data_IF_165381143652
#
_entry.id   IF_165381143652
#
_cell.length_a   1.000
_cell.length_b   1.000
_cell.length_c   1.000
_cell.angle_alpha   90.00
_cell.angle_beta   90.00
_cell.angle_gamma   90.00
#
_symmetry.space_group_name_H-M   'P 1'
#
loop_
_entity.id
_entity.type
_entity.pdbx_description
1 polymer ?
#
# COMPACT_ATOMS: atom_id res chain seq x y z
N UNK A 1 4.58 -5.92 -6.24
CA UNK A 1 5.94 -5.94 -5.62
C UNK A 1 5.98 -5.15 -4.46
N UNK A 2 7.08 -5.11 -3.67
CA UNK A 2 7.22 -4.47 -2.28
C UNK A 2 8.47 -4.01 -1.81
N UNK A 3 9.05 -2.78 -1.87
CA UNK A 3 9.96 -2.56 -1.76
C UNK A 3 10.31 -0.89 -0.74
N UNK A 4 11.32 0.13 -0.96
CA UNK A 4 11.18 1.19 -0.01
C UNK A 4 10.24 1.85 -0.59
N UNK A 5 10.32 2.72 -1.59
CA UNK A 5 9.56 3.42 -2.10
C UNK A 5 8.06 2.80 -2.68
N UNK A 6 7.58 1.74 -2.84
CA UNK A 6 6.34 1.32 -3.34
C UNK A 6 5.95 0.07 -2.67
N UNK A 7 4.50 0.31 -2.38
CA UNK A 7 4.04 -1.43 -1.89
C UNK A 7 2.78 -1.81 -2.57
N UNK A 8 2.84 -2.49 -3.79
CA UNK A 8 2.00 -2.93 -5.13
C UNK A 8 0.87 -3.09 -4.45
N UNK A 9 0.17 -3.98 -3.52
CA UNK A 9 -0.52 -4.50 -2.57
C UNK A 9 -1.84 -3.23 -2.35
N UNK A 10 -1.35 -2.24 -2.08
CA UNK A 10 -1.47 -0.60 -2.05
C UNK A 10 -2.24 -0.10 -3.00
N UNK A 11 -1.80 -0.33 -3.94
CA UNK A 11 -1.94 0.59 -5.56
C UNK A 11 -3.53 -0.07 -6.03
N UNK A 12 -4.33 1.31 -5.90
CA UNK A 12 -5.78 0.68 -5.75
C UNK A 12 -5.98 0.11 -7.55
N UNK A 13 -5.25 0.38 -8.66
CA UNK A 13 -5.66 0.14 -9.77
C UNK A 13 -4.89 -1.53 -9.82
N UNK A 14 -3.74 -1.80 -9.58
CA UNK A 14 -3.04 -3.01 -9.45
C UNK A 14 -3.93 -4.03 -9.07
N UNK A 15 -4.01 -3.39 -7.70
CA UNK A 15 -5.03 -4.65 -6.74
C UNK A 15 -6.41 -5.01 -7.29
N UNK A 16 -7.01 -3.85 -7.34
CA UNK A 16 -8.33 -4.18 -7.98
C UNK A 16 -8.22 -4.93 -9.46
N UNK A 17 -7.44 -5.18 -10.32
CA UNK A 17 -7.30 -5.35 -11.73
C UNK A 17 -6.35 -7.08 -11.28
N UNK A 18 -5.88 -7.43 -10.51
CA UNK A 18 -5.21 -8.75 -9.62
C UNK A 18 -6.41 -9.37 -9.37
N UNK A 19 -7.16 -8.52 -8.38
CA UNK A 19 -8.19 -9.05 -7.93
C UNK A 19 -9.64 -9.88 -9.14
N UNK A 20 -9.52 -8.47 -9.92
CA UNK A 20 -10.62 -9.29 -11.01
C UNK A 20 -9.97 -10.37 -11.74
N UNK A 21 -9.19 -10.17 -12.21
CA UNK A 21 -8.46 -11.40 -12.58
C UNK A 21 -8.43 -12.92 -12.25
N UNK A 22 -8.19 -13.02 -11.27
CA UNK A 22 -8.14 -13.34 -10.12
C UNK A 22 -9.68 -13.93 -10.11
N UNK A 23 -10.64 -13.15 -9.58
CA UNK A 23 -12.30 -14.10 -9.74
C UNK A 23 -12.42 -14.24 -11.15
N UNK A 24 -12.33 -13.83 -12.28
CA UNK A 24 -12.49 -14.28 -13.86
C UNK A 24 -11.88 -15.79 -13.80
N UNK A 25 -10.72 -16.26 -13.69
CA UNK A 25 -9.87 -16.93 -13.42
C UNK A 25 -10.76 -18.12 -12.39
N UNK A 26 -11.13 -17.76 -11.02
CA UNK A 26 -12.19 -18.88 -10.48
C UNK A 26 -13.41 -19.26 -10.72
N UNK A 27 -13.94 -18.27 -11.45
CA UNK A 27 -15.25 -18.39 -12.45
C UNK A 27 -15.26 -19.39 -13.21
N UNK A 28 -14.42 -19.02 -14.44
CA UNK A 28 -13.78 -20.23 -15.11
C UNK A 28 -13.50 -21.49 -14.26
N UNK A 29 -12.98 -22.19 -13.49
CA UNK A 29 -12.13 -22.87 -12.97
C UNK A 29 -13.60 -23.82 -12.49
N UNK A 30 -14.31 -23.19 -11.93
CA UNK A 30 -15.66 -23.67 -11.49
C UNK A 30 -17.03 -23.94 -12.60
N UNK A 31 -16.74 -23.57 -13.29
CA UNK A 31 -18.21 -23.42 -14.82
C UNK A 31 -18.83 -22.79 -14.44
N UNK A 32 -18.36 -21.97 -14.29
CA UNK A 32 -19.63 -20.33 -13.97
C UNK A 32 -20.25 -20.24 -12.71
N UNK A 33 -20.13 -21.53 -11.91
CA UNK A 33 -20.31 -21.20 -10.34
C UNK A 33 -19.69 -20.35 -9.30
N UNK A 34 -20.37 -18.85 -9.21
CA UNK A 34 -19.59 -18.05 -8.44
C UNK A 34 -19.69 -18.36 -7.03
N UNK A 35 -20.76 -19.18 -6.57
CA UNK A 35 -20.47 -19.09 -5.04
C UNK A 35 -19.07 -19.43 -4.82
N UNK A 36 -18.59 -20.95 -5.82
CA UNK A 36 -17.42 -21.45 -5.40
C UNK A 36 -16.03 -20.44 -6.05
N UNK A 37 -16.24 -19.80 -6.79
CA UNK A 37 -15.46 -18.73 -7.11
C UNK A 37 -15.04 -17.95 -6.18
N UNK A 38 -16.12 -17.12 -5.23
CA UNK A 38 -16.14 -16.37 -4.05
C UNK A 38 -15.74 -17.15 -3.07
N UNK A 39 -16.21 -18.06 -2.68
CA UNK A 39 -15.48 -19.17 -1.68
C UNK A 39 -14.53 -19.49 -2.12
N UNK A 40 -13.82 -19.80 -3.29
CA UNK A 40 -12.43 -19.62 -3.39
C UNK A 40 -11.49 -18.74 -3.48
N UNK A 41 -12.00 -17.65 -3.43
CA UNK A 41 -11.40 -16.08 -3.19
C UNK A 41 -10.72 -15.69 -2.01
N UNK A 42 -12.06 -16.13 -0.87
CA UNK A 42 -11.95 -16.08 0.45
C UNK A 42 -10.82 -16.97 1.01
N UNK A 43 -10.93 -18.38 0.81
CA UNK A 43 -9.94 -19.19 1.34
C UNK A 43 -9.50 -20.17 0.52
N UNK A 44 -9.06 -19.81 -0.83
CA UNK A 44 -8.17 -20.39 -1.50
C UNK A 44 -9.02 -21.62 -2.60
N UNK A 45 -8.69 -22.34 -3.54
CA UNK A 45 -9.23 -22.69 -4.44
C UNK A 45 -8.73 -24.17 -4.11
N UNK A 46 -7.70 -24.24 -3.47
CA UNK A 46 -7.40 -25.54 -2.77
C UNK A 46 -8.13 -26.23 -1.85
N UNK A 47 -8.79 -25.31 -0.80
CA UNK A 47 -9.57 -25.66 -0.06
C UNK A 47 -10.76 -25.79 -0.66
N UNK A 48 -11.49 -25.24 -1.34
CA UNK A 48 -12.80 -25.38 -1.96
C UNK A 48 -12.59 -26.98 -2.67
N UNK A 49 -11.76 -27.18 -3.71
CA UNK A 49 -11.76 -28.35 -4.69
C UNK A 49 -11.30 -29.64 -3.31
N UNK A 50 -10.58 -29.49 -2.15
CA UNK A 50 -10.46 -30.67 -1.27
C UNK A 50 -12.13 -30.67 -0.81
N UNK A 51 -12.81 -30.09 -0.67
CA UNK A 51 -13.97 -30.11 0.07
C UNK A 51 -15.29 -31.15 -0.94
N UNK A 52 -14.75 -30.11 -2.27
CA UNK A 52 -15.61 -30.68 -3.54
C UNK A 52 -15.03 -32.28 -3.75
N UNK A 53 -14.11 -33.20 -3.64
CA UNK A 53 -13.60 -33.84 -4.05
C UNK A 53 -13.97 -35.07 -2.61
N UNK A 54 -13.92 -34.56 -1.17
CA UNK A 54 -14.58 -35.27 -0.32
C UNK A 54 -16.10 -35.51 -0.39
N UNK A 55 -16.85 -34.27 -0.46
CA UNK A 55 -18.30 -34.46 -1.05
C UNK A 55 -18.69 -35.50 -2.27
N UNK A 56 -17.91 -35.45 -3.59
CA UNK A 56 -17.38 -36.45 -4.47
C UNK A 56 -17.62 -38.27 -4.25
N UNK A 57 -16.63 -38.22 -3.20
CA UNK A 57 -16.37 -39.69 -2.79
C UNK A 57 -17.44 -40.00 -1.99
N UNK A 58 -18.47 -39.46 -1.38
CA UNK A 58 -19.42 -39.82 -0.13
C UNK A 58 -21.07 -39.59 -0.64
N UNK A 59 -20.93 -39.67 -2.47
CA UNK A 59 -22.29 -39.51 -2.95
C UNK A 59 -22.95 -38.20 -2.90
N UNK A 60 -22.42 -37.08 -1.77
CA UNK A 60 -22.73 -35.98 -1.55
C UNK A 60 -22.79 -34.78 -2.56
N UNK A 61 -23.82 -33.50 -2.55
CA UNK A 61 -23.87 -32.73 -3.32
C UNK A 61 -22.63 -31.80 -3.09
N UNK A 62 -22.23 -31.02 -4.42
CA UNK A 62 -20.95 -30.22 -4.27
C UNK A 62 -21.16 -28.74 -4.67
N UNK A 63 -22.09 -28.15 -4.21
CA UNK A 63 -22.49 -26.97 -4.70
C UNK A 63 -21.43 -26.15 -2.95
N UNK A 64 -22.36 -24.88 -3.13
CA UNK A 64 -21.29 -24.01 -1.93
C UNK A 64 -22.10 -24.77 -0.64
N UNK A 65 -22.99 -24.95 -0.42
CA UNK A 65 -23.93 -24.93 0.63
C UNK A 65 -23.91 -26.23 0.89
N UNK A 66 -23.82 -27.36 0.55
CA UNK A 66 -23.38 -28.46 0.85
C UNK A 66 -21.60 -29.19 1.17
N UNK A 67 -20.79 -28.23 1.51
CA UNK A 67 -20.04 -28.11 1.40
C UNK A 67 -18.96 -27.91 2.96
N UNK A 68 -17.94 -28.77 3.23
CA UNK A 68 -17.43 -28.15 4.34
C UNK A 68 -16.48 -27.46 4.59
N UNK A 69 -16.32 -26.18 4.42
CA UNK A 69 -15.41 -24.96 4.19
C UNK A 69 -15.23 -24.32 5.74
N UNK A 70 -14.16 -23.64 6.00
CA UNK A 70 -13.83 -22.47 6.95
C UNK A 70 -15.31 -22.61 7.78
N UNK A 71 -15.21 -21.88 8.79
CA UNK A 71 -16.40 -21.34 8.98
C UNK A 71 -16.26 -19.64 8.61
N UNK A 72 -15.67 -18.46 8.70
CA UNK A 72 -15.25 -17.69 7.88
C UNK A 72 -15.76 -17.68 6.43
N UNK A 73 -15.13 -18.72 6.05
CA UNK A 73 -15.90 -18.40 4.35
C UNK A 73 -17.04 -18.92 4.10
N UNK A 74 -17.87 -19.90 4.83
CA UNK A 74 -19.26 -20.05 5.10
C UNK A 74 -19.88 -18.77 5.42
N UNK A 75 -19.59 -17.81 6.49
CA UNK A 75 -20.11 -16.52 6.21
C UNK A 75 -19.86 -15.81 5.41
N UNK A 76 -18.86 -15.89 4.56
CA UNK A 76 -18.00 -14.59 3.62
C UNK A 76 -19.71 -14.75 2.47
N UNK A 77 -19.45 -15.61 1.94
CA UNK A 77 -20.45 -15.48 0.51
C UNK A 77 -21.86 -14.82 0.65
N UNK A 78 -22.14 -16.04 2.24
CA UNK A 78 -24.16 -15.76 2.46
C UNK A 78 -24.11 -13.79 2.61
N UNK A 79 -22.93 -13.26 3.45
CA UNK A 79 -22.84 -11.90 4.00
C UNK A 79 -23.05 -11.14 2.80
N UNK A 80 -21.46 -11.57 1.56
CA UNK A 80 -21.53 -10.41 -0.12
C UNK A 80 -23.06 -10.71 -0.55
N UNK A 81 -23.77 -11.82 -0.81
CA UNK A 81 -24.82 -12.46 -1.65
C UNK A 81 -25.89 -11.13 -0.77
N UNK A 82 -26.05 -11.37 0.29
CA UNK A 82 -26.89 -10.52 1.63
C UNK A 82 -26.69 -8.88 1.54
N UNK A 83 -25.64 -8.38 1.29
CA UNK A 83 -25.47 -6.90 0.79
C UNK A 83 -25.60 -6.48 -0.09
N UNK A 84 -25.66 -7.32 -1.39
CA UNK A 84 -25.81 -7.27 -2.49
C UNK A 84 -27.28 -6.87 -2.64
N UNK A 85 -28.10 -7.54 -2.31
CA UNK A 85 -29.78 -7.86 -2.31
C UNK A 85 -30.15 -6.30 -0.76
N UNK A 86 -29.29 -6.37 -0.27
CA UNK A 86 -29.86 -4.96 0.34
C UNK A 86 -29.15 -3.52 -0.40
N UNK A 87 -28.23 -3.20 -0.89
CA UNK A 87 -27.93 -2.59 -2.22
C UNK A 87 -29.21 -2.21 -3.16
N UNK A 88 -29.59 -3.50 -3.96
CA UNK A 88 -30.53 -3.73 -4.88
C UNK A 88 -31.85 -3.07 -4.47
N UNK A 89 -32.67 -3.62 -3.25
CA UNK A 89 -33.58 -3.54 -2.57
C UNK A 89 -33.70 -2.21 -1.42
N UNK A 90 -32.57 -1.10 -1.53
CA UNK A 90 -32.49 -0.36 -0.47
C UNK A 90 -33.97 0.16 -0.01
N UNK A 91 -34.60 0.60 -1.07
CA UNK A 91 -36.08 1.34 -0.68
C UNK A 91 -36.92 0.14 0.09
N UNK A 92 -36.71 -0.96 0.09
CA UNK A 92 -37.40 -2.07 1.13
C UNK A 92 -37.19 -1.97 2.67
N UNK A 93 -35.82 -1.40 3.17
CA UNK A 93 -35.37 -1.93 4.26
C UNK A 93 -35.34 -0.02 4.67
N UNK A 94 -35.68 0.73 4.36
CA UNK A 94 -35.60 1.83 4.54
C UNK A 94 -34.13 2.51 4.84
N UNK A 95 -33.40 2.34 3.96
CA UNK A 95 -31.59 2.50 3.81
C UNK A 95 -31.46 3.68 3.02
N UNK A 96 -31.40 5.02 3.68
CA UNK A 96 -31.22 6.53 3.41
C UNK A 96 -29.41 5.94 2.60
N UNK A 97 -29.37 6.18 0.87
CA UNK A 97 -28.14 6.23 1.08
C UNK A 97 -27.99 7.36 0.07
N UNK A 98 -26.78 7.91 0.46
CA UNK A 98 -25.91 9.39 -0.26
C UNK A 98 -25.75 8.94 -1.54
N UNK A 99 -26.22 10.12 -2.47
CA UNK A 99 -25.63 9.48 -3.90
C UNK A 99 -24.57 9.67 -4.19
N UNK A 100 -23.91 8.49 -4.86
CA UNK A 100 -22.89 8.43 -5.22
C UNK A 100 -22.94 8.16 -6.86
N UNK A 101 -22.25 9.48 -7.34
CA UNK A 101 -21.92 9.87 -8.95
C UNK A 101 -21.23 8.68 -9.67
N UNK A 102 -22.07 8.44 -10.62
CA UNK A 102 -21.59 7.69 -11.71
C UNK A 102 -20.31 8.53 -12.68
N UNK A 103 -19.33 8.55 -12.22
CA UNK A 103 -18.46 9.42 -12.70
C UNK A 103 -17.02 8.96 -12.12
N UNK A 104 -15.97 9.01 -13.38
CA UNK A 104 -14.81 8.59 -12.55
C UNK A 104 -14.26 9.82 -11.37
N UNK A 105 -13.80 9.23 -10.22
CA UNK A 105 -13.06 10.21 -8.51
C UNK A 105 -11.84 10.32 -9.16
N UNK A 106 -11.14 9.82 -10.13
CA UNK A 106 -9.65 9.95 -10.73
C UNK A 106 -9.36 9.77 -11.27
N UNK A 107 -7.93 10.16 -12.20
CA UNK A 107 -7.31 10.28 -13.08
C UNK A 107 -6.24 10.04 -12.84
N UNK A 108 -5.74 9.30 -14.12
CA UNK A 108 -3.94 8.93 -14.19
C UNK A 108 -3.58 9.65 -14.60
N UNK A 109 -2.44 10.67 -14.30
CA UNK A 109 -1.46 11.55 -14.68
C UNK A 109 0.05 10.71 -14.77
N UNK A 110 0.65 11.13 -16.17
CA UNK A 110 2.01 11.22 -16.23
C UNK A 110 3.08 11.87 -15.52
N UNK A 111 3.49 11.44 -14.54
CA UNK A 111 4.65 12.45 -14.25
C UNK A 111 6.08 12.89 -15.01
N UNK A 112 6.18 11.95 -16.08
CA UNK A 112 7.51 11.69 -16.89
C UNK A 112 8.85 11.63 -16.21
N UNK A 113 8.71 11.57 -14.43
CA UNK A 113 9.98 10.90 -13.70
C UNK A 113 9.10 10.96 -12.07
N UNK A 114 10.26 10.92 -11.67
CA UNK A 114 10.31 10.80 -9.73
C UNK A 114 10.10 12.45 -9.66
N UNK A 115 9.13 12.57 -8.68
CA UNK A 115 8.38 13.53 -8.42
C UNK A 115 7.75 13.68 -6.00
N UNK A 116 7.89 14.22 -5.87
CA UNK A 116 7.13 14.65 -5.16
C UNK A 116 5.99 14.19 -4.78
N UNK A 117 5.34 14.22 -4.14
CA UNK A 117 3.71 14.11 -3.58
C UNK A 117 3.42 15.57 -2.89
N UNK A 118 4.27 16.11 -2.36
CA UNK A 118 3.49 17.64 -2.15
C UNK A 118 3.77 18.54 -3.56
N UNK A 119 4.67 17.92 -4.41
CA UNK A 119 4.25 18.96 -5.68
C UNK A 119 3.52 18.51 -6.15
N UNK A 120 3.17 17.11 -6.30
CA UNK A 120 1.90 17.02 -7.43
C UNK A 120 0.52 17.15 -6.46
N UNK A 121 0.34 17.76 -5.20
CA UNK A 121 -0.94 18.19 -4.86
C UNK A 121 -0.34 19.84 -5.07
N UNK A 122 0.63 20.61 -5.60
CA UNK A 122 0.90 21.43 -5.31
C UNK A 122 -0.08 21.34 -7.19
N UNK A 123 0.59 20.66 -7.81
CA UNK A 123 0.50 20.94 -9.23
C UNK A 123 -1.50 20.75 -10.11
N UNK A 124 -2.08 19.91 -9.09
CA UNK A 124 -3.08 19.69 -8.81
C UNK A 124 -4.02 20.80 -8.11
N UNK A 125 -3.43 21.65 -7.77
CA UNK A 125 -4.38 22.22 -6.59
C UNK A 125 -5.07 21.44 -5.97
N UNK A 126 -4.61 20.68 -4.86
CA UNK A 126 -4.95 19.50 -4.32
C UNK A 126 -4.41 19.38 -2.71
N UNK A 127 -5.27 19.13 -2.29
CA UNK A 127 -4.61 18.51 -0.67
C UNK A 127 -3.78 17.66 -0.56
N UNK A 128 -2.81 17.24 0.04
CA UNK A 128 -1.36 16.58 -0.27
C UNK A 128 -1.94 15.02 0.46
N UNK A 129 -3.16 14.99 1.14
CA UNK A 129 -3.79 13.96 2.30
C UNK A 129 -4.38 13.16 1.11
N UNK A 130 -5.36 13.95 0.59
CA UNK A 130 -6.30 13.20 -1.00
C UNK A 130 -5.16 12.87 -1.61
N UNK A 131 -3.84 13.44 -2.42
CA UNK A 131 -2.64 12.71 -3.10
C UNK A 131 -2.65 11.42 -2.62
N UNK A 132 -1.99 11.44 -1.31
CA UNK A 132 -1.78 10.18 -0.66
C UNK A 132 -3.35 9.32 -0.53
N UNK A 133 -4.11 9.68 0.13
CA UNK A 133 -5.29 8.65 -0.56
C UNK A 133 -5.67 7.86 -1.67
N UNK A 134 -5.05 8.93 -2.43
CA UNK A 134 -5.44 8.14 -4.12
C UNK A 134 -4.53 7.18 -4.47
N UNK A 135 -2.89 7.53 -3.85
CA UNK A 135 -1.73 6.62 -4.19
C UNK A 135 -1.29 6.31 -2.74
N UNK A 136 -2.17 5.06 -2.32
CA UNK A 136 -1.43 4.57 -0.76
C UNK A 136 -0.69 3.59 -0.83
N UNK A 137 -0.01 3.28 -2.63
CA UNK A 137 1.21 2.27 -2.66
C UNK A 137 2.05 3.28 -2.59
N UNK A 138 2.36 4.81 -2.25
CA UNK A 138 3.88 5.36 -2.32
C UNK A 138 3.63 5.24 -0.40
N UNK A 139 4.98 4.79 -0.32
CA UNK A 139 5.87 4.66 1.35
C UNK A 139 5.87 6.09 1.37
N UNK A 140 6.95 6.53 0.98
CA UNK A 140 7.59 7.87 1.62
C UNK A 140 6.95 9.07 0.88
N UNK A 141 7.56 10.14 0.65
CA UNK A 141 7.13 11.45 -0.24
C UNK A 141 7.46 11.67 -1.30
N UNK A 142 7.89 10.71 -2.50
CA UNK A 142 7.91 10.93 -3.40
C UNK A 142 7.64 9.55 -4.26
N UNK A 143 7.08 9.50 -5.38
CA UNK A 143 7.17 8.45 -6.49
C UNK A 143 8.72 7.42 -6.55
N UNK A 144 8.19 6.44 -7.16
CA UNK A 144 9.50 5.12 -7.19
C UNK A 144 10.36 5.91 -8.01
N UNK A 145 11.89 6.05 -8.37
CA UNK A 145 12.61 6.38 -9.26
C UNK A 145 12.76 5.70 -10.62
N UNK A 146 12.34 4.28 -10.35
CA UNK A 146 12.09 3.55 -11.75
C UNK A 146 11.28 3.65 -12.24
N UNK A 147 9.84 4.34 -11.83
CA UNK A 147 8.17 4.08 -12.29
C UNK A 147 7.71 3.16 -11.89
N UNK A 148 6.76 2.86 -12.51
CA UNK A 148 5.79 3.44 -13.29
C UNK A 148 5.95 5.15 -12.50
N UNK A 149 6.16 5.90 -13.95
CA UNK A 149 5.96 7.59 -13.00
C UNK A 149 4.33 8.30 -13.29
N UNK A 150 3.41 7.35 -12.75
CA UNK A 150 2.01 7.58 -12.87
C UNK A 150 1.74 7.74 -11.42
N UNK A 151 0.78 9.05 -11.32
CA UNK A 151 -0.17 9.36 -10.13
C UNK A 151 -1.39 9.30 -10.24
N UNK A 152 -2.46 8.87 -9.53
CA UNK A 152 -3.91 9.19 -9.58
C UNK A 152 -3.64 10.76 -8.51
N UNK A 153 -4.58 11.61 -9.48
CA UNK A 153 -5.51 13.04 -9.08
C UNK A 153 -6.75 12.84 -9.41
N UNK A 154 -7.53 13.79 -8.42
CA UNK A 154 -9.22 13.97 -8.56
C UNK A 154 -9.10 14.28 -10.28
N UNK A 155 -10.34 13.72 -10.61
CA UNK A 155 -10.50 13.49 -11.53
C UNK A 155 -11.01 15.34 -13.15
N UNK A 156 -11.18 15.98 -11.71
CA UNK A 156 -11.42 17.24 -12.20
C UNK A 156 -10.09 18.21 -12.09
N UNK A 157 -9.26 17.52 -11.77
CA UNK A 157 -7.99 18.62 -11.67
C UNK A 157 -6.91 17.97 -12.39
N UNK A 158 -7.28 16.88 -13.13
CA UNK A 158 -5.97 16.37 -14.28
C UNK A 158 -5.53 17.35 -15.50
N UNK A 159 -6.27 18.50 -15.89
CA UNK A 159 -5.97 19.27 -16.75
C UNK A 159 -5.01 20.40 -15.82
N UNK A 160 -5.88 20.45 -14.86
CA UNK A 160 -5.03 21.46 -13.99
C UNK A 160 -3.45 20.73 -13.94
N UNK A 161 -3.29 19.67 -13.54
CA UNK A 161 -2.12 19.18 -13.53
C UNK A 161 -1.48 19.11 -14.30
N UNK A 162 -2.11 18.50 -15.61
CA UNK A 162 -1.20 18.86 -16.66
C UNK A 162 -0.52 19.93 -17.32
N UNK A 163 -1.37 20.75 -16.98
CA UNK A 163 -0.60 21.85 -17.77
C UNK A 163 0.06 22.96 -16.77
N UNK A 164 0.39 22.35 -15.22
CA UNK A 164 1.22 23.06 -14.07
C UNK A 164 2.68 22.08 -14.89
N UNK A 165 2.57 20.65 -14.90
CA UNK A 165 3.69 20.14 -15.05
C UNK A 165 4.43 20.78 -16.21
N UNK A 166 3.38 20.73 -17.04
CA UNK A 166 4.35 21.20 -18.68
C UNK A 166 5.21 22.29 -18.50
N UNK A 167 4.59 23.51 -17.29
CA UNK A 167 5.39 24.88 -16.99
C UNK A 167 6.67 24.20 -16.19
N UNK A 168 6.14 23.70 -15.42
CA UNK A 168 7.56 23.39 -14.34
C UNK A 168 9.20 22.47 -15.45
N UNK A 169 10.34 22.89 -14.73
CA UNK A 169 11.56 22.64 -14.63
C UNK A 169 11.31 21.19 -14.70
N UNK A 170 11.66 20.38 -14.94
CA UNK A 170 12.02 18.52 -14.67
C UNK A 170 13.01 18.78 -13.59
N UNK A 171 14.30 19.60 -13.34
CA UNK A 171 15.02 19.38 -12.13
C UNK A 171 14.18 19.96 -10.64
N UNK A 172 12.97 20.89 -11.18
CA UNK A 172 12.11 21.16 -9.49
C UNK A 172 10.98 20.14 -9.13
N UNK A 173 11.08 18.94 -9.93
CA UNK A 173 10.33 17.87 -9.50
C UNK A 173 10.22 17.77 -8.08
N UNK A 174 11.45 17.81 -7.90
CA UNK A 174 12.26 17.39 -6.52
C UNK A 174 13.26 18.18 -6.24
N UNK A 175 13.18 18.36 -4.73
CA UNK A 175 14.52 18.81 -4.03
C UNK A 175 15.40 18.17 -3.90
N UNK A 176 16.61 19.44 -4.10
CA UNK A 176 18.13 18.89 -4.33
C UNK A 176 18.98 19.29 -3.00
N UNK A 177 19.11 18.81 -1.93
CA UNK A 177 20.22 19.42 -0.86
C UNK A 177 21.57 18.70 -1.22
N UNK A 178 22.61 19.88 -1.09
CA UNK A 178 23.74 19.36 -1.37
C UNK A 178 24.48 19.02 0.23
N UNK A 179 25.28 17.52 0.15
CA UNK A 179 25.54 17.55 1.63
C UNK A 179 27.00 16.99 1.39
N UNK A 180 27.61 17.71 2.13
CA UNK A 180 29.43 17.23 2.16
C UNK A 180 29.28 16.02 3.21
N UNK A 181 29.83 14.62 2.92
CA UNK A 181 30.22 13.85 3.26
C UNK A 181 31.32 14.14 4.61
N UNK A 182 31.19 13.53 5.83
CA UNK A 182 31.73 13.74 6.88
C UNK A 182 32.91 12.69 7.19
N UNK A 183 33.39 12.39 8.07
CA UNK A 183 33.88 11.34 8.73
C UNK A 183 33.17 10.41 9.47
N UNK A 184 33.58 8.99 8.86
CA UNK A 184 32.20 8.10 9.45
C UNK A 184 31.19 7.69 8.66
N UNK A 185 30.97 9.16 7.63
CA UNK A 185 29.92 8.82 7.11
C UNK A 185 30.06 6.96 6.03
N UNK A 186 28.64 6.71 5.56
CA UNK A 186 28.51 5.81 4.34
C UNK A 186 27.13 6.15 3.97
N UNK A 187 26.76 5.98 2.43
CA UNK A 187 25.82 5.81 1.49
C UNK A 187 24.54 5.41 2.35
N UNK A 188 24.80 4.76 2.94
CA UNK A 188 23.49 3.78 4.08
C UNK A 188 23.09 4.60 5.19
N UNK A 189 24.01 5.33 5.98
CA UNK A 189 23.50 5.87 6.58
C UNK A 189 23.32 7.43 6.06
N UNK A 190 23.28 8.28 5.10
CA UNK A 190 23.07 9.55 4.32
C UNK A 190 21.70 8.76 3.75
N UNK A 191 21.77 7.54 3.47
CA UNK A 191 20.38 7.60 3.13
C UNK A 191 19.02 7.57 3.61
N UNK A 192 19.82 6.87 4.74
CA UNK A 192 18.79 6.42 5.94
C UNK A 192 18.53 7.73 6.69
N UNK A 193 19.46 8.72 6.74
CA UNK A 193 19.03 10.29 7.53
C UNK A 193 17.73 11.43 6.07
N UNK A 194 18.06 11.13 5.29
CA UNK A 194 17.40 11.88 4.09
C UNK A 194 16.47 11.05 3.41
N UNK A 195 15.99 9.97 4.15
CA UNK A 195 14.85 9.30 4.02
C UNK A 195 14.59 8.85 2.24
N UNK A 196 15.79 7.81 1.53
CA UNK A 196 16.35 7.68 0.34
C UNK A 196 16.93 6.56 0.65
N UNK A 197 17.19 6.21 -0.64
CA UNK A 197 17.86 5.03 -0.54
C UNK A 197 19.81 5.24 -1.38
N UNK A 198 20.62 4.04 -0.93
CA UNK A 198 21.49 3.93 -1.95
C UNK A 198 21.85 3.86 -3.58
N UNK A 199 20.55 3.30 -3.66
CA UNK A 199 20.49 3.06 -5.73
C UNK A 199 20.42 5.24 -6.02
N UNK A 200 19.26 5.77 -5.27
CA UNK A 200 18.89 6.69 -5.32
C UNK A 200 19.86 7.57 -4.95
N UNK A 201 20.73 7.58 -4.46
CA UNK A 201 22.25 8.44 -3.89
C UNK A 201 23.05 8.09 -5.02
N UNK A 202 23.46 6.94 -5.11
CA UNK A 202 24.45 7.05 -6.60
C UNK A 202 24.15 6.96 -7.82
N UNK A 203 23.05 7.08 -8.33
CA UNK A 203 22.57 7.49 -9.81
C UNK A 203 22.78 9.06 -9.45
N UNK A 204 21.82 9.48 -8.68
CA UNK A 204 22.16 11.17 -8.61
C UNK A 204 23.34 11.26 -8.40
N UNK A 205 24.28 11.44 -8.35
CA UNK A 205 26.05 11.28 -8.20
C UNK A 205 26.95 10.92 -8.87
N UNK A 206 26.13 9.70 -9.86
CA UNK A 206 26.98 9.01 -11.18
C UNK A 206 28.08 8.21 -10.29
N UNK A 207 27.87 7.74 -9.25
CA UNK A 207 28.74 7.02 -8.22
C UNK A 207 28.98 5.33 -8.93
N UNK A 208 30.33 4.97 -9.34
CA UNK A 208 30.38 3.55 -9.84
C UNK A 208 30.21 2.62 -8.93
N UNK A 209 30.65 3.53 -7.66
CA UNK A 209 30.59 2.08 -6.41
C UNK A 209 30.13 3.08 -5.04
N UNK A 210 29.89 2.20 -4.10
CA UNK A 210 29.21 2.58 -2.71
C UNK A 210 30.62 3.38 -2.12
N UNK A 211 31.72 3.80 -2.32
CA UNK A 211 32.74 4.32 -1.64
C UNK A 211 33.02 5.70 -1.86
N UNK A 212 32.91 6.46 -0.59
CA UNK A 212 32.77 8.11 -0.60
C UNK A 212 33.97 8.48 0.17
N UNK A 213 34.30 9.62 0.01
CA UNK A 213 35.36 10.33 0.84
C UNK A 213 34.93 11.51 1.65
N UNK A 214 35.84 11.52 2.91
CA UNK A 214 35.29 12.90 3.66
C UNK A 214 35.79 14.19 2.65
N UNK A 215 34.79 14.97 2.73
CA UNK A 215 34.63 16.46 1.78
C UNK A 215 33.84 16.09 0.20
N UNK A 216 33.94 15.04 0.24
CA UNK A 216 33.23 14.95 -1.23
C UNK A 216 31.74 15.43 -1.15
N UNK A 217 31.17 15.99 -2.07
CA UNK A 217 30.01 16.33 -2.34
C UNK A 217 29.02 15.73 -2.69
N UNK A 218 27.57 15.71 -2.49
CA UNK A 218 26.34 14.81 -2.77
C UNK A 218 25.29 15.55 -3.32
N UNK A 219 24.78 15.04 -4.11
CA UNK A 219 23.54 15.95 -4.49
C UNK A 219 22.54 14.63 -3.84
N UNK A 220 21.71 15.40 -2.78
CA UNK A 220 20.71 14.22 -2.18
C UNK A 220 19.04 15.02 -2.09
N UNK A 221 18.26 13.86 -2.92
CA UNK A 221 17.06 14.26 -2.86
C UNK A 221 16.53 14.62 -1.98
N UNK A 222 15.65 15.14 -1.54
CA UNK A 222 15.10 15.73 0.15
C UNK A 222 13.71 16.11 -0.39
N UNK A 223 12.18 16.13 0.86
CA UNK A 223 11.20 16.46 0.58
C UNK A 223 11.33 17.79 0.65
N UNK A 224 9.95 18.09 -0.83
CA UNK A 224 10.23 19.07 -0.47
C UNK A 224 9.64 20.30 1.05
N UNK A 225 8.53 19.45 1.69
CA UNK A 225 7.68 20.17 2.75
C UNK A 225 8.36 19.29 4.01
N UNK A 226 7.89 19.94 5.20
CA UNK A 226 8.18 19.07 6.41
C UNK A 226 8.33 18.05 6.53
N UNK A 227 8.53 16.86 6.90
CA UNK A 227 8.13 15.75 7.74
C UNK A 227 6.50 15.40 7.95
N UNK A 228 6.01 16.41 8.84
CA UNK A 228 4.36 16.61 9.73
C UNK A 228 3.47 16.85 8.32
N UNK A 229 4.03 17.40 7.01
CA UNK A 229 3.30 17.55 5.93
C UNK A 229 3.03 16.36 5.54
N UNK A 230 3.40 15.38 5.40
CA UNK A 230 3.29 13.75 4.89
C UNK A 230 3.16 13.18 5.52
N UNK A 231 1.43 13.49 6.42
CA UNK A 231 0.80 12.80 7.17
C UNK A 231 0.66 11.13 7.29
N UNK A 232 0.53 11.07 6.01
CA UNK A 232 0.05 9.41 5.32
C UNK A 232 1.11 8.39 4.94
N UNK A 233 2.55 8.99 4.88
CA UNK A 233 3.50 8.46 4.64
C UNK A 233 3.43 7.07 5.80
N UNK A 234 4.53 6.33 4.93
CA UNK A 234 4.50 5.17 6.05
C UNK A 234 4.96 4.46 7.71
N UNK A 235 5.95 5.66 7.95
CA UNK A 235 6.02 5.82 8.89
C UNK A 235 5.27 6.62 9.93
N UNK A 236 5.06 7.67 9.26
CA UNK A 236 2.96 8.09 10.35
C UNK A 236 2.36 7.17 10.35
N UNK A 237 1.85 6.66 9.39
CA UNK A 237 1.18 5.36 8.90
C UNK A 237 1.25 4.31 10.51
N UNK A 238 2.88 4.27 10.63
CA UNK A 238 3.15 3.43 11.36
C UNK A 238 3.11 3.68 12.80
N UNK A 239 3.71 5.38 13.27
CA UNK A 239 3.44 5.98 14.65
C UNK A 239 2.15 5.78 15.01
N UNK A 240 1.00 5.99 13.98
CA UNK A 240 -0.29 6.50 13.98
C UNK A 240 -0.81 5.21 15.09
N UNK A 241 -0.54 3.46 14.34
CA UNK A 241 -1.10 2.32 14.47
C UNK A 241 -0.64 2.23 15.57
N UNK A 242 0.84 2.33 16.31
CA UNK A 242 1.33 1.92 17.49
C UNK A 242 -0.11 3.04 18.40
N UNK A 243 -0.17 4.04 18.07
CA UNK A 243 -0.70 5.03 18.88
C UNK A 243 -1.86 4.74 19.22
N UNK A 244 -2.91 3.79 18.67
CA UNK A 244 -3.91 3.16 18.51
C UNK A 244 -4.24 1.92 19.30
N UNK A 245 -2.69 1.22 19.24
CA UNK A 245 -2.66 -0.39 19.88
C UNK A 245 -2.08 0.00 21.29
N UNK A 246 -2.00 1.06 22.16
CA UNK A 246 -1.48 1.97 23.31
C UNK A 246 -2.93 2.03 23.56
N UNK A 247 -4.00 2.60 23.16
CA UNK A 247 -5.27 2.81 23.94
C UNK A 247 -6.57 2.14 23.91
N UNK A 248 -5.73 0.79 23.50
CA UNK A 248 -6.87 -0.58 23.78
C UNK A 248 -6.03 -1.51 25.33
N UNK A 249 -4.95 -1.21 25.40
CA UNK A 249 -4.53 -2.07 25.94
C UNK A 249 -3.66 -1.21 27.26
N UNK A 250 -3.61 -1.75 28.71
CA UNK A 250 -3.52 -0.95 29.83
C UNK A 250 -1.59 -1.78 29.59
N UNK A 251 -1.43 -2.03 28.46
CA UNK A 251 0.13 -2.78 29.26
C UNK A 251 0.74 -1.47 29.02
N UNK A 252 2.44 -1.88 29.60
CA UNK A 252 3.30 -0.95 30.53
C UNK A 252 4.20 -1.30 28.92
N UNK A 253 4.67 0.15 28.14
CA UNK A 253 5.37 -0.04 27.04
C UNK A 253 7.06 0.00 27.60
N UNK A 254 7.22 -1.64 27.24
CA UNK A 254 8.92 -1.58 27.35
C UNK A 254 9.95 -1.46 26.04
N UNK A 255 10.44 -0.60 25.85
CA UNK A 255 11.93 -0.36 24.79
C UNK A 255 12.44 -1.33 25.14
N UNK A 256 13.41 -2.44 24.18
CA UNK A 256 13.74 -3.05 24.18
C UNK A 256 14.96 -3.04 22.89
N UNK A 257 16.39 -3.15 23.31
CA UNK A 257 17.14 -3.04 22.79
C UNK A 257 17.46 -4.48 22.27
N UNK A 258 17.56 -4.56 20.58
CA UNK A 258 18.08 -6.41 20.38
C UNK A 258 19.36 -6.55 20.68
N UNK A 259 19.62 -7.18 21.32
CA UNK A 259 21.26 -8.18 21.23
C UNK A 259 21.48 -8.83 20.54
N UNK A 260 22.88 -9.15 19.65
CA UNK A 260 23.17 -10.31 19.63
C UNK A 260 22.95 -11.58 19.75
N UNK A 261 22.26 -12.67 19.46
CA UNK A 261 21.16 -13.41 19.40
C UNK A 261 20.13 -13.83 20.38
N UNK A 262 19.63 -12.69 19.98
CA UNK A 262 18.27 -12.22 20.32
C UNK A 262 16.99 -12.85 19.60
N UNK A 263 16.10 -13.56 19.85
CA UNK A 263 14.63 -13.93 18.66
C UNK A 263 13.66 -13.53 19.41
N UNK A 264 12.67 -12.75 18.66
CA UNK A 264 11.29 -12.69 19.40
C UNK A 264 10.81 -13.22 20.02
N UNK A 265 11.04 -15.06 19.85
CA UNK A 265 10.28 -15.88 21.09
C UNK A 265 11.37 -15.40 22.52
N UNK A 266 13.14 -15.52 22.64
CA UNK A 266 13.15 -15.05 23.63
C UNK A 266 12.97 -13.49 24.53
N UNK A 267 12.93 -12.75 23.23
CA UNK A 267 12.15 -11.33 23.87
C UNK A 267 11.06 -11.72 24.72
N UNK A 268 9.61 -12.38 24.17
CA UNK A 268 8.82 -12.60 24.02
C UNK A 268 8.74 -13.36 25.24
N UNK A 269 9.48 -14.21 25.11
CA UNK A 269 9.41 -14.77 27.09
C UNK A 269 10.00 -13.85 27.96
N UNK A 270 11.34 -13.01 28.02
CA UNK A 270 11.25 -12.33 28.94
C UNK A 270 10.20 -11.27 29.34
N UNK A 271 9.87 -10.69 28.24
CA UNK A 271 8.80 -9.89 28.89
C UNK A 271 7.25 -10.14 28.97
N UNK A 272 6.98 -11.81 29.45
CA UNK A 272 5.68 -12.51 29.38
C UNK A 272 4.43 -11.84 28.64
N UNK A 273 4.97 -11.68 27.47
CA UNK A 273 4.02 -11.86 26.46
C UNK A 273 4.07 -12.57 24.88
N UNK A 274 3.68 -12.46 23.76
CA UNK A 274 3.76 -13.75 22.61
C UNK A 274 4.38 -12.73 22.26
N UNK A 275 5.19 -13.42 20.88
CA UNK A 275 5.70 -13.05 19.98
C UNK A 275 4.66 -11.89 18.76
N UNK A 276 3.39 -12.34 19.10
CA UNK A 276 2.04 -11.39 18.09
C UNK A 276 2.00 -10.13 19.10
N UNK A 277 2.31 -9.84 20.23
CA UNK A 277 2.03 -8.86 20.81
C UNK A 277 3.42 -8.06 20.66
N UNK A 278 4.49 -8.19 20.48
CA UNK A 278 6.02 -7.80 19.92
C UNK A 278 5.87 -7.30 18.79
#
# INVERSE_FOLDING_TARGET
KQDWWHDGRRDIRASTNAALTYLDRLQKRFDGDWMLALASYNSGAGTVNKAIRKNKKKGLPTDFWHLDLPKETRAYVPKLIALAKLLKQRENYNLEWSPVLDQPYFAVADTQGQIDLAQVAELAESEIDEIYRLNPQYNHWATHPDGPHEVLVPADKLETFGTNLSLLDPTERMRWDRYKVRRGDNLIIIADKHETTVSVLRRANELSSDVIFPGQELMIPSAMKGGSEYSLSLDKRLEKRQLRGRTTNQSKRIDYYVKSGDSFWKIARLHDTSVNKL
#
